data_IF_197962272748
#
_entry.id   IF_197962272748
#
_cell.length_a   1.000
_cell.length_b   1.000
_cell.length_c   1.000
_cell.angle_alpha   90.00
_cell.angle_beta   90.00
_cell.angle_gamma   90.00
#
_symmetry.space_group_name_H-M   'P 1'
#
loop_
_entity.id
_entity.type
_entity.pdbx_description
1 polymer ?
#
# COMPACT_ATOMS: atom_id res chain seq x y z
N UNK A 1 -14.77 8.91 20.02
CA UNK A 1 -13.64 8.52 19.15
C UNK A 1 -13.33 7.22 19.23
N UNK A 2 -13.07 6.55 17.29
CA UNK A 2 -12.33 5.39 18.20
C UNK A 2 -11.26 5.60 18.20
N UNK A 3 -10.65 4.16 18.83
CA UNK A 3 -9.18 4.04 19.08
C UNK A 3 -8.36 3.74 18.59
N UNK A 4 -8.31 3.47 17.09
CA UNK A 4 -7.16 3.68 16.34
C UNK A 4 -8.06 4.32 15.07
N UNK A 5 -7.11 4.69 14.17
CA UNK A 5 -7.24 5.62 13.14
C UNK A 5 -6.35 5.15 11.62
N UNK A 6 -7.02 4.30 10.82
CA UNK A 6 -6.41 3.46 9.81
C UNK A 6 -6.54 4.44 8.84
N UNK A 7 -5.67 4.80 7.80
CA UNK A 7 -5.48 5.43 6.32
C UNK A 7 -6.16 3.80 5.45
N UNK A 8 -6.80 4.03 4.88
CA UNK A 8 -7.15 2.88 3.50
C UNK A 8 -6.85 3.42 2.26
N UNK A 9 -5.76 2.66 1.85
CA UNK A 9 -5.57 2.73 0.52
C UNK A 9 -6.10 1.55 -1.06
N UNK A 10 -6.73 1.36 -1.07
CA UNK A 10 -6.97 0.40 -1.96
C UNK A 10 -5.94 0.52 -3.39
N UNK A 11 -5.54 1.35 -3.71
CA UNK A 11 -4.81 1.43 -4.38
C UNK A 11 -5.95 1.33 -5.88
N UNK A 12 -5.27 0.70 -7.12
CA UNK A 12 -5.70 0.45 -8.28
C UNK A 12 -6.02 -0.94 -8.83
N UNK A 13 -6.81 -1.30 -10.05
CA UNK A 13 -6.93 -2.46 -10.31
C UNK A 13 -7.53 -3.10 -9.75
N UNK A 14 -6.63 -4.59 -8.93
CA UNK A 14 -7.14 -5.74 -8.16
C UNK A 14 -7.33 -4.93 -6.99
N UNK A 15 -6.52 -3.76 -6.49
CA UNK A 15 -6.03 -3.41 -5.17
C UNK A 15 -8.11 -2.53 -4.33
N UNK A 16 -8.68 -2.49 -5.21
CA UNK A 16 -10.47 -2.25 -4.88
C UNK A 16 -11.15 -3.84 -4.41
N UNK A 17 -10.49 -4.50 -5.34
CA UNK A 17 -11.45 -6.06 -4.69
C UNK A 17 -10.93 -6.48 -3.55
N UNK A 18 -9.39 -6.73 -3.41
CA UNK A 18 -8.94 -6.91 -2.20
C UNK A 18 -8.82 -6.52 -0.95
N UNK A 19 -9.15 -5.45 -1.05
CA UNK A 19 -9.46 -4.12 0.04
C UNK A 19 -11.17 -4.71 0.63
N UNK A 20 -11.96 -4.79 -0.43
CA UNK A 20 -13.30 -4.66 -0.50
C UNK A 20 -13.34 -6.35 0.63
N UNK A 21 -12.76 -7.33 -0.07
CA UNK A 21 -12.70 -8.40 0.70
C UNK A 21 -12.04 -8.35 2.53
N UNK A 22 -10.81 -7.59 2.44
CA UNK A 22 -10.16 -7.64 3.80
C UNK A 22 -11.43 -6.68 4.87
N UNK A 23 -11.99 -5.71 3.67
CA UNK A 23 -13.31 -5.12 5.08
C UNK A 23 -14.13 -5.77 5.54
N UNK A 24 -14.55 -7.12 4.91
CA UNK A 24 -15.37 -8.52 5.11
C UNK A 24 -14.76 -8.75 6.61
N UNK A 25 -13.47 -9.29 6.87
CA UNK A 25 -12.88 -9.49 7.84
C UNK A 25 -12.79 -8.79 8.87
N UNK A 26 -12.43 -6.65 8.65
CA UNK A 26 -12.10 -6.16 9.54
C UNK A 26 -13.48 -5.65 10.56
N UNK A 27 -14.77 -5.63 9.54
CA UNK A 27 -15.76 -5.77 9.32
C UNK A 27 -16.70 -6.63 10.85
N UNK A 28 -16.05 -7.96 10.64
CA UNK A 28 -16.33 -8.83 11.52
C UNK A 28 -15.67 -9.21 12.53
N UNK A 29 -14.51 -8.65 12.56
CA UNK A 29 -13.49 -7.99 13.95
C UNK A 29 -13.87 -6.97 15.09
N UNK A 30 -15.07 -6.64 14.65
CA UNK A 30 -15.41 -5.28 15.00
C UNK A 30 -14.62 -4.44 15.87
N UNK A 31 -13.40 -4.45 15.30
CA UNK A 31 -12.46 -3.43 15.35
C UNK A 31 -13.03 -1.79 16.15
N UNK A 32 -12.23 -1.41 16.87
CA UNK A 32 -12.94 0.25 17.23
C UNK A 32 -11.96 0.97 16.75
N UNK A 33 -12.17 1.32 14.96
CA UNK A 33 -11.43 1.75 14.46
C UNK A 33 -11.75 2.64 13.41
N UNK A 34 -11.59 3.78 13.36
CA UNK A 34 -11.91 4.68 11.87
C UNK A 34 -10.97 4.46 10.76
N UNK A 35 -11.63 4.37 9.84
CA UNK A 35 -11.12 4.34 8.40
C UNK A 35 -11.39 5.59 7.63
N UNK A 36 -9.86 6.23 7.29
CA UNK A 36 -10.26 6.94 6.66
C UNK A 36 -9.32 7.02 4.94
N UNK A 37 -10.22 7.10 4.13
CA UNK A 37 -10.00 6.74 2.92
C UNK A 37 -9.04 7.80 2.12
N UNK A 38 -7.88 7.28 1.44
CA UNK A 38 -6.89 8.10 1.02
C UNK A 38 -6.14 7.33 -0.54
N UNK A 39 -5.94 8.28 -1.41
CA UNK A 39 -5.63 8.36 -2.64
C UNK A 39 -4.42 7.97 -3.50
N UNK A 40 -4.24 6.69 -3.73
CA UNK A 40 -3.10 6.43 -4.13
C UNK A 40 -3.12 5.31 -5.60
N UNK A 41 -1.91 5.62 -6.46
CA UNK A 41 -1.83 4.46 -7.52
C UNK A 41 -1.36 5.17 -8.41
N UNK A 42 -1.77 4.21 -10.00
CA UNK A 42 -1.64 4.51 -10.87
C UNK A 42 -2.91 5.48 -11.48
N UNK A 43 -3.53 5.66 -11.19
CA UNK A 43 -5.16 6.55 -11.72
C UNK A 43 -4.38 8.07 -11.02
N UNK A 44 -3.99 8.29 -10.18
CA UNK A 44 -3.63 9.84 -9.55
C UNK A 44 -2.18 9.63 -10.62
N UNK A 45 -1.11 8.74 -10.77
CA UNK A 45 -0.35 9.04 -11.83
C UNK A 45 -0.97 9.52 -13.14
N UNK A 46 -1.95 9.26 -13.86
CA UNK A 46 -2.07 9.66 -14.69
C UNK A 46 -3.04 11.06 -15.20
N UNK A 47 -3.57 11.11 -13.91
CA UNK A 47 -4.31 12.41 -14.27
C UNK A 47 -3.82 13.73 -13.65
N UNK A 48 -3.35 13.71 -11.83
CA UNK A 48 -2.37 14.55 -11.12
C UNK A 48 -0.79 14.29 -11.42
N UNK A 49 -0.64 13.33 -12.24
CA UNK A 49 1.21 13.79 -12.14
C UNK A 49 1.70 12.45 -10.95
N UNK A 50 1.22 12.86 -10.22
CA UNK A 50 2.10 11.97 -8.67
C UNK A 50 0.83 10.60 -8.65
N UNK A 51 1.57 9.46 -7.87
CA UNK A 51 1.01 8.52 -7.48
C UNK A 51 0.71 8.50 -6.16
N UNK A 52 0.98 9.21 -5.77
CA UNK A 52 1.12 9.61 -4.04
C UNK A 52 1.03 11.06 -4.13
N UNK A 53 -0.45 11.77 -3.82
CA UNK A 53 -0.55 12.35 -3.52
C UNK A 53 -0.38 13.47 -2.52
N UNK A 54 -0.01 14.94 -2.17
CA UNK A 54 0.19 15.24 -0.75
C UNK A 54 -0.27 15.03 0.11
N UNK A 55 -2.05 15.43 -0.45
CA UNK A 55 -2.94 15.23 0.76
C UNK A 55 -2.95 13.65 1.45
N UNK A 56 -2.57 13.18 0.49
CA UNK A 56 -2.56 11.52 1.43
C UNK A 56 -1.31 11.27 2.14
N UNK A 57 -0.37 12.08 2.01
CA UNK A 57 1.23 12.08 2.71
C UNK A 57 0.73 12.44 4.18
N UNK A 58 -0.30 13.77 4.18
CA UNK A 58 -0.61 14.93 5.40
C UNK A 58 -1.74 13.39 6.15
N UNK A 59 -2.23 13.01 5.44
CA UNK A 59 -3.23 12.17 6.37
C UNK A 59 -3.05 10.88 6.58
N UNK A 60 -1.64 10.90 6.29
CA UNK A 60 -0.74 9.03 6.51
C UNK A 60 0.06 9.53 8.08
N UNK A 61 0.01 10.98 8.27
CA UNK A 61 1.16 11.50 9.17
C UNK A 61 -0.09 11.91 10.58
N UNK A 62 -1.30 11.96 10.18
CA UNK A 62 -2.44 11.60 11.17
C UNK A 62 -3.15 10.49 11.47
N UNK A 63 -2.22 9.22 11.13
CA UNK A 63 -3.16 8.00 11.37
C UNK A 63 -1.83 7.08 11.97
N UNK A 64 -2.65 6.01 12.61
CA UNK A 64 -2.04 4.99 13.10
C UNK A 64 -1.20 4.19 12.60
N UNK A 65 -1.76 3.93 11.89
CA UNK A 65 -1.31 2.60 10.50
C UNK A 65 -2.22 2.74 9.62
N UNK A 66 -1.74 2.29 8.34
CA UNK A 66 -2.08 2.32 6.87
C UNK A 66 -2.34 0.47 6.32
N UNK A 67 -3.62 0.54 5.79
CA UNK A 67 -3.84 -0.78 5.40
C UNK A 67 -4.05 -0.44 3.66
N UNK A 68 -3.20 -1.04 2.53
CA UNK A 68 -2.24 -0.68 1.64
C UNK A 68 -2.90 -1.78 0.55
N UNK A 69 -3.76 -1.80 -0.35
CA UNK A 69 -4.02 -3.00 -1.52
C UNK A 69 -3.11 -3.26 -2.52
N UNK A 70 -3.63 -2.89 -3.52
CA UNK A 70 -2.37 -3.43 -4.64
C UNK A 70 -2.00 -1.77 -5.44
N UNK A 71 -1.57 -1.88 -6.17
CA UNK A 71 -0.75 -0.67 -7.28
C UNK A 71 -0.56 -1.22 -8.87
N UNK A 72 -0.66 -0.88 -9.87
CA UNK A 72 -0.01 -0.90 -10.81
C UNK A 72 1.62 -0.12 -10.77
N UNK A 73 2.25 -0.65 -11.22
CA UNK A 73 3.79 0.03 -11.58
C UNK A 73 4.00 -0.57 -13.00
N UNK A 74 4.79 0.59 -14.10
CA UNK A 74 5.01 0.14 -15.62
C UNK A 74 6.17 1.36 -15.42
N UNK A 75 6.98 1.09 -16.61
CA UNK A 75 8.59 1.56 -16.69
C UNK A 75 7.79 3.25 -16.46
N UNK A 76 9.13 4.21 -16.56
CA UNK A 76 9.35 5.23 -16.82
C UNK A 76 8.86 5.63 -18.04
N UNK A 77 8.97 5.00 -19.39
CA UNK A 77 8.65 5.58 -20.12
C UNK A 77 7.84 5.27 -20.82
N UNK A 78 7.09 4.38 -20.16
CA UNK A 78 5.50 4.00 -20.56
C UNK A 78 4.35 5.04 -19.92
N UNK A 79 4.72 5.46 -18.38
CA UNK A 79 4.35 6.01 -17.29
C UNK A 79 3.74 7.67 -17.96
N UNK A 80 5.05 8.31 -18.96
CA UNK A 80 4.71 9.54 -18.69
C UNK A 80 3.63 9.67 -20.39
N UNK A 81 3.54 8.16 -21.27
CA UNK A 81 2.93 8.23 -22.75
C UNK A 81 0.93 8.01 -22.11
N UNK A 82 1.17 7.60 -20.27
CA UNK A 82 -0.78 7.23 -19.82
C UNK A 82 -0.67 8.72 -19.44
N UNK A 83 -0.19 9.18 -19.25
CA UNK A 83 -0.66 11.04 -18.96
C UNK A 83 -1.33 11.56 -19.47
N UNK A 84 -2.66 12.33 -18.59
CA UNK A 84 -3.62 13.22 -19.45
C UNK A 84 -2.57 14.57 -20.10
N UNK A 85 -3.39 15.04 -21.46
CA UNK A 85 -2.33 15.61 -22.73
C UNK A 85 -1.47 16.56 -21.66
N UNK A 86 -2.40 17.50 -20.72
CA UNK A 86 -2.25 18.66 -19.89
C UNK A 86 -0.97 18.23 -19.15
N UNK A 87 -0.67 17.33 -18.40
CA UNK A 87 0.44 16.75 -17.98
C UNK A 87 1.89 16.28 -18.96
N UNK A 88 1.66 15.99 -19.89
CA UNK A 88 2.76 15.59 -21.01
C UNK A 88 4.06 16.15 -21.04
N UNK A 89 4.46 16.50 -21.46
CA UNK A 89 6.22 16.90 -21.47
C UNK A 89 6.24 17.84 -20.89
N UNK A 90 5.92 17.94 -19.52
CA UNK A 90 6.36 18.85 -18.34
C UNK A 90 7.75 18.25 -17.07
N UNK A 91 8.01 17.19 -18.04
CA UNK A 91 9.24 16.66 -17.17
C UNK A 91 8.66 15.66 -16.16
N UNK A 92 7.42 15.46 -15.55
CA UNK A 92 7.13 14.65 -14.66
C UNK A 92 7.82 13.06 -14.65
N UNK A 93 8.01 12.66 -13.40
CA UNK A 93 8.64 11.34 -13.54
C UNK A 93 7.85 10.11 -12.54
N UNK A 94 7.66 9.40 -13.00
CA UNK A 94 6.82 8.35 -12.35
C UNK A 94 8.21 7.62 -10.88
N UNK A 95 7.50 7.82 -9.67
CA UNK A 95 8.28 7.37 -9.08
C UNK A 95 7.20 6.34 -7.81
N UNK A 96 7.36 5.04 -7.64
CA UNK A 96 6.54 4.31 -7.30
C UNK A 96 6.00 4.76 -5.67
N UNK A 97 5.03 5.16 -5.06
CA UNK A 97 4.39 5.14 -4.31
C UNK A 97 4.68 4.38 -2.83
N UNK A 98 5.10 2.73 -3.30
CA UNK A 98 5.21 2.13 -1.91
C UNK A 98 6.85 2.40 -1.83
N UNK A 99 8.09 2.77 -2.41
CA UNK A 99 8.83 3.32 -2.12
C UNK A 99 9.37 4.31 -1.52
N UNK A 100 8.46 5.58 -2.12
CA UNK A 100 8.53 6.90 -1.57
C UNK A 100 7.66 6.97 -0.15
N UNK A 101 6.64 5.89 0.12
CA UNK A 101 5.84 5.64 1.40
C UNK A 101 7.17 5.26 2.24
N UNK A 102 7.66 4.25 2.05
CA UNK A 102 8.67 3.65 2.87
C UNK A 102 9.74 4.69 3.76
N UNK A 103 10.25 5.29 2.45
CA UNK A 103 11.33 6.71 2.47
C UNK A 103 11.32 7.21 3.39
N UNK A 104 9.81 7.89 3.10
CA UNK A 104 9.26 9.13 3.89
C UNK A 104 8.52 8.89 5.67
N UNK A 105 7.79 7.52 5.42
CA UNK A 105 7.51 7.02 7.02
C UNK A 105 8.28 6.24 7.50
N UNK A 106 10.11 6.18 6.99
CA UNK A 106 10.80 5.33 7.45
C UNK A 106 10.57 4.37 8.32
N UNK A 107 9.66 3.51 7.04
CA UNK A 107 9.47 2.18 7.41
C UNK A 107 10.26 0.97 6.95
N UNK A 108 11.65 1.16 7.82
CA UNK A 108 12.74 0.26 7.32
C UNK A 108 12.41 -1.36 7.62
N UNK A 109 11.53 -1.76 8.07
CA UNK A 109 11.54 -3.16 8.72
C UNK A 109 10.29 -3.43 7.76
N UNK A 110 10.20 -4.57 6.76
CA UNK A 110 9.36 -5.77 6.65
C UNK A 110 9.42 -7.05 7.27
N UNK A 111 8.40 -7.35 8.25
CA UNK A 111 7.93 -7.92 8.71
C UNK A 111 7.17 -9.27 8.42
N UNK A 112 7.65 -9.91 8.37
CA UNK A 112 6.84 -11.90 7.97
C UNK A 112 6.59 -13.31 8.85
N UNK A 113 5.80 -12.49 9.52
CA UNK A 113 5.62 -14.11 10.03
C UNK A 113 4.88 -14.97 8.89
N UNK A 114 5.67 -16.27 9.03
CA UNK A 114 5.41 -17.61 8.35
C UNK A 114 5.04 -18.66 9.71
N UNK A 115 4.22 -19.21 9.61
CA UNK A 115 3.34 -20.35 10.18
C UNK A 115 2.42 -21.07 9.44
N UNK A 116 3.11 -22.32 9.87
CA UNK A 116 2.28 -23.46 9.50
C UNK A 116 1.18 -23.44 10.23
N UNK A 117 -0.44 -23.74 9.48
CA UNK A 117 -1.81 -23.85 9.96
C UNK A 117 -2.21 -25.52 9.94
N UNK A 118 -2.49 -26.24 11.23
CA UNK A 118 -2.82 -27.16 10.98
C UNK A 118 -3.75 -27.77 9.88
N UNK A 119 -3.65 -28.75 9.42
CA UNK A 119 -4.16 -29.54 7.95
C UNK A 119 -4.05 -28.86 6.92
N UNK A 120 -2.92 -27.79 7.01
CA UNK A 120 -3.25 -27.30 5.19
C UNK A 120 -1.93 -27.98 4.93
N UNK A 121 -2.25 -28.74 3.78
CA UNK A 121 -1.81 -29.89 3.01
C UNK A 121 -0.44 -29.49 2.06
N UNK A 122 -0.09 -28.02 1.70
CA UNK A 122 1.00 -27.38 1.53
C UNK A 122 1.92 -26.84 2.26
N UNK A 123 1.70 -27.45 3.86
CA UNK A 123 2.90 -27.17 4.71
C UNK A 123 4.12 -27.98 4.05
N UNK A 124 5.29 -27.00 4.50
CA UNK A 124 6.62 -28.01 3.71
C UNK A 124 6.72 -29.04 5.28
N UNK A 125 6.63 -28.26 6.33
CA UNK A 125 6.29 -28.64 7.72
C UNK A 125 5.53 -28.35 8.84
N UNK A 126 5.16 -29.08 9.80
CA UNK A 126 3.89 -28.85 10.72
C UNK A 126 4.58 -27.96 11.92
N UNK A 127 5.75 -27.90 12.05
CA UNK A 127 6.00 -27.16 12.95
C UNK A 127 6.62 -25.30 12.92
N UNK A 128 6.73 -25.08 11.67
CA UNK A 128 7.37 -23.68 11.05
C UNK A 128 6.35 -23.04 12.04
N UNK A 129 6.66 -21.77 12.78
CA UNK A 129 6.66 -20.94 13.43
C UNK A 129 7.57 -19.41 13.39
N UNK A 130 7.74 -18.89 12.42
CA UNK A 130 9.04 -18.46 12.61
C UNK A 130 8.86 -16.48 12.11
N UNK A 131 9.57 -15.73 12.34
CA UNK A 131 9.27 -13.97 11.90
C UNK A 131 10.74 -14.02 11.03
N UNK A 132 10.38 -13.61 10.10
CA UNK A 132 11.25 -12.90 8.63
C UNK A 132 11.27 -11.40 8.80
N UNK A 133 12.41 -10.52 9.04
CA UNK A 133 12.61 -9.40 9.06
C UNK A 133 13.50 -9.10 7.88
N UNK A 134 13.01 -8.21 7.02
CA UNK A 134 13.93 -8.05 6.03
C UNK A 134 13.76 -6.47 6.46
N UNK A 135 15.44 -5.91 5.87
CA UNK A 135 15.62 -4.47 5.56
C UNK A 135 14.93 -4.08 4.44
N UNK A 136 14.53 -2.50 4.44
CA UNK A 136 13.55 -2.45 3.29
C UNK A 136 13.61 -0.86 2.54
N UNK A 137 14.90 -0.27 3.61
CA UNK A 137 15.04 1.53 3.14
C UNK A 137 16.45 1.38 2.43
N UNK A 138 17.56 0.47 3.49
CA UNK A 138 18.99 1.15 2.65
C UNK A 138 19.02 -0.65 1.96
N UNK A 139 20.55 -0.29 1.24
CA UNK A 139 20.99 -1.47 0.37
C UNK A 139 20.59 -1.78 -0.88
N UNK A 140 19.73 -0.75 -1.17
CA UNK A 140 18.72 -0.89 -2.93
C UNK A 140 19.82 -0.10 -3.80
#
# INVERSE_FOLDING_TARGET
VAKYRIAWLPGDGIGKDVMDAARIVLDTLRLDAEYAPADVGWEFWCTEGDALPERTVELLKNTDCCLFGAITSKPKQEAEQELVPELKGKGLVYFSPIVRLRQLLDLHTNMRPCKAYPGNPLNYRDDIDLVVFRENTEGL
#
